data_IF_347806247005
#
_entry.id   IF_347806247005
#
_cell.length_a   1.000
_cell.length_b   1.000
_cell.length_c   1.000
_cell.angle_alpha   90.00
_cell.angle_beta   90.00
_cell.angle_gamma   90.00
#
_symmetry.space_group_name_H-M   'P 1'
#
loop_
_entity.id
_entity.type
_entity.pdbx_description
1 polymer ?
#
# COMPACT_ATOMS: atom_id res chain seq x y z
N UNK A 1 14.65 -3.35 -16.45
CA UNK A 1 14.39 -2.88 -15.01
C UNK A 1 13.44 -3.57 -14.14
N UNK A 2 14.33 -4.20 -12.96
CA UNK A 2 13.88 -5.38 -12.06
C UNK A 2 12.37 -4.68 -11.59
N UNK A 3 11.26 -5.38 -11.77
CA UNK A 3 10.34 -5.50 -11.44
C UNK A 3 9.54 -5.01 -9.59
N UNK A 4 10.40 -4.05 -8.63
CA UNK A 4 10.27 -4.13 -7.24
C UNK A 4 8.57 -4.19 -7.07
N UNK A 5 8.60 -5.31 -6.08
CA UNK A 5 7.21 -6.12 -5.69
C UNK A 5 6.50 -5.02 -4.85
N UNK A 6 7.05 -4.35 -4.57
CA UNK A 6 7.15 -3.59 -3.38
C UNK A 6 6.35 -1.90 -4.08
N UNK A 7 6.67 -1.71 -5.15
CA UNK A 7 6.08 -0.86 -6.24
C UNK A 7 5.24 -1.21 -7.36
N UNK A 8 4.46 -2.38 -6.81
CA UNK A 8 3.75 -2.68 -8.45
C UNK A 8 2.55 -1.95 -8.36
N UNK A 9 1.96 -2.05 -7.25
CA UNK A 9 0.68 -1.31 -6.86
C UNK A 9 0.13 0.02 -7.19
N UNK A 10 1.45 0.76 -6.27
CA UNK A 10 1.59 2.36 -7.00
C UNK A 10 1.88 2.83 -8.29
N UNK A 11 2.34 1.47 -9.06
CA UNK A 11 2.74 1.61 -10.47
C UNK A 11 1.15 1.98 -10.97
N UNK A 12 0.51 1.00 -10.68
CA UNK A 12 -1.16 0.38 -11.12
C UNK A 12 -1.60 2.10 -11.34
N UNK A 13 -1.68 2.78 -9.66
CA UNK A 13 -2.59 3.41 -9.44
C UNK A 13 -1.94 4.99 -9.88
N UNK A 14 -0.80 5.33 -10.36
CA UNK A 14 -0.21 6.07 -10.82
C UNK A 14 -0.65 6.50 -12.88
N UNK A 15 -1.15 5.28 -13.18
CA UNK A 15 -1.85 5.24 -14.52
C UNK A 15 -3.16 5.72 -14.30
N UNK A 16 -3.77 5.84 -12.96
CA UNK A 16 -5.74 6.31 -12.78
C UNK A 16 -6.03 7.51 -12.82
N UNK A 17 -4.85 8.21 -12.37
CA UNK A 17 -4.84 9.95 -12.38
C UNK A 17 -3.56 10.36 -12.08
N UNK A 18 -3.53 11.62 -12.48
CA UNK A 18 -2.05 12.68 -11.43
C UNK A 18 -1.97 12.67 -9.69
N UNK A 19 -1.07 11.96 -9.58
CA UNK A 19 -0.78 11.86 -8.26
C UNK A 19 -0.27 13.42 -7.62
N UNK A 20 -0.55 13.54 -6.69
CA UNK A 20 -0.50 15.37 -5.57
C UNK A 20 0.50 15.04 -5.04
N UNK A 21 0.56 13.68 -4.34
CA UNK A 21 1.20 12.95 -3.27
C UNK A 21 1.60 11.13 -3.07
N UNK A 22 2.76 10.67 -2.74
CA UNK A 22 2.26 9.30 -2.87
C UNK A 22 3.64 9.12 -1.74
N UNK A 23 3.41 7.72 -1.43
CA UNK A 23 4.43 7.01 -0.82
C UNK A 23 4.06 5.63 -0.58
N UNK A 24 5.51 5.01 -0.72
CA UNK A 24 5.34 2.90 -0.80
C UNK A 24 6.23 2.56 0.47
N UNK A 25 6.17 1.64 0.88
CA UNK A 25 7.17 0.74 1.65
C UNK A 25 8.02 -0.05 0.48
N UNK A 26 9.30 0.65 1.18
CA UNK A 26 10.76 -0.23 0.28
C UNK A 26 10.86 -1.35 0.79
N UNK A 27 10.49 -2.37 0.55
CA UNK A 27 11.44 -3.97 1.12
C UNK A 27 12.83 -3.61 1.42
N UNK A 28 13.63 -2.77 0.27
CA UNK A 28 15.31 -3.10 0.58
C UNK A 28 15.49 -1.52 0.97
N UNK A 29 15.33 -1.18 1.09
CA UNK A 29 15.52 1.06 1.71
C UNK A 29 16.80 1.04 1.98
N UNK A 30 17.75 2.33 1.30
CA UNK A 30 18.64 2.65 1.76
C UNK A 30 18.37 3.50 3.12
N UNK A 31 19.13 2.86 4.03
CA UNK A 31 19.14 3.35 5.18
C UNK A 31 20.58 4.78 5.31
N UNK A 32 20.72 5.13 6.15
CA UNK A 32 21.92 5.99 6.91
C UNK A 32 21.83 5.61 7.97
N UNK A 33 23.30 4.75 7.62
CA UNK A 33 23.55 4.03 9.09
C UNK A 33 24.95 5.20 9.10
N UNK A 34 25.15 6.58 10.36
CA UNK A 34 26.02 7.80 10.72
C UNK A 34 26.80 7.75 9.56
N UNK A 35 27.57 7.12 8.76
CA UNK A 35 28.73 7.57 7.96
C UNK A 35 28.53 7.07 6.51
N UNK A 36 27.95 6.33 6.04
CA UNK A 36 27.25 5.68 5.10
C UNK A 36 25.59 5.26 4.86
N UNK A 37 25.46 4.98 3.22
CA UNK A 37 24.29 4.72 3.00
C UNK A 37 24.17 2.74 3.05
N UNK A 38 23.77 2.24 3.50
CA UNK A 38 23.18 0.93 3.48
C UNK A 38 22.03 0.45 3.12
N UNK A 39 21.74 -1.08 2.40
CA UNK A 39 20.48 -1.67 2.15
C UNK A 39 19.92 -2.29 3.18
N UNK A 40 19.19 -1.80 4.05
CA UNK A 40 18.53 -2.77 4.80
C UNK A 40 17.50 -3.56 4.43
N UNK A 41 17.22 -5.15 4.94
CA UNK A 41 16.27 -5.78 4.97
C UNK A 41 15.16 -5.76 5.82
N UNK A 42 13.87 -5.37 5.14
CA UNK A 42 13.11 -4.94 6.15
C UNK A 42 11.72 -5.91 5.42
N UNK A 43 12.05 -6.98 5.01
CA UNK A 43 10.60 -8.15 4.75
C UNK A 43 9.71 -8.33 5.94
N UNK A 44 10.77 -7.91 7.35
CA UNK A 44 9.40 -8.45 7.89
C UNK A 44 8.47 -6.95 8.61
N UNK A 45 8.71 -6.37 7.87
CA UNK A 45 7.70 -5.39 7.96
C UNK A 45 6.40 -4.86 6.68
N UNK A 46 5.32 -5.37 6.95
CA UNK A 46 4.17 -5.32 5.77
C UNK A 46 4.35 -3.93 4.98
N UNK A 47 4.01 -4.33 3.96
CA UNK A 47 4.19 -3.26 2.58
C UNK A 47 3.06 -2.26 2.85
N UNK A 48 2.83 -1.21 2.62
CA UNK A 48 1.85 -0.34 2.53
C UNK A 48 1.52 0.65 1.30
N UNK A 49 0.86 1.31 0.41
CA UNK A 49 0.75 2.16 -0.55
C UNK A 49 0.23 3.00 -0.54
N UNK A 50 0.61 4.51 -0.11
CA UNK A 50 -0.04 5.66 0.22
C UNK A 50 -0.05 6.69 -0.85
N UNK A 51 -1.02 7.24 -1.17
CA UNK A 51 -1.43 7.95 -2.28
C UNK A 51 -2.53 9.11 -2.09
N UNK A 52 -2.10 10.35 -2.94
CA UNK A 52 -3.20 11.39 -2.80
C UNK A 52 -3.67 11.51 -4.53
N UNK A 53 -4.73 11.64 -5.01
CA UNK A 53 -5.06 12.68 -6.68
C UNK A 53 -5.44 13.84 -6.44
N UNK A 54 -4.19 14.75 -7.32
CA UNK A 54 -4.56 15.72 -7.43
C UNK A 54 -6.08 16.09 -7.91
N UNK A 55 -6.79 15.72 -8.28
CA UNK A 55 -7.80 15.73 -8.64
C UNK A 55 -9.13 14.23 -8.41
N UNK A 56 -10.05 14.49 -7.60
CA UNK A 56 -10.58 13.23 -6.92
C UNK A 56 -11.60 12.66 -8.44
N UNK A 57 -11.27 11.64 -8.71
CA UNK A 57 -12.31 10.66 -9.22
C UNK A 57 -13.20 9.62 -8.85
N UNK A 58 -14.39 9.63 -8.57
CA UNK A 58 -15.33 8.73 -7.18
C UNK A 58 -15.50 7.68 -8.15
N UNK A 59 -15.56 7.50 -9.51
CA UNK A 59 -15.61 6.31 -9.86
C UNK A 59 -14.62 5.41 -10.26
N UNK A 60 -13.40 6.18 -10.33
CA UNK A 60 -12.00 5.40 -9.79
C UNK A 60 -11.70 5.42 -8.51
N UNK A 61 -11.88 5.54 -7.46
CA UNK A 61 -12.15 5.43 -5.99
C UNK A 61 -12.90 4.03 -5.64
N UNK A 62 -14.16 4.25 -6.57
CA UNK A 62 -14.85 3.22 -5.86
C UNK A 62 -14.48 1.62 -6.63
N UNK A 63 -14.23 1.86 -7.86
CA UNK A 63 -13.79 0.63 -8.61
C UNK A 63 -12.15 -0.28 -7.80
N UNK A 64 -11.49 0.61 -7.46
CA UNK A 64 -10.60 0.36 -6.54
C UNK A 64 -10.95 0.11 -5.13
N UNK A 65 -11.83 0.23 -4.18
CA UNK A 65 -12.55 0.27 -3.80
C UNK A 65 -12.95 -1.76 -3.58
N UNK A 66 -13.70 -1.57 -4.87
CA UNK A 66 -14.53 -3.04 -4.97
C UNK A 66 -13.50 -4.26 -5.48
N UNK A 67 -12.27 -3.36 -6.41
CA UNK A 67 -11.06 -4.48 -6.82
C UNK A 67 -10.47 -5.11 -5.56
N UNK A 68 -10.25 -4.05 -4.63
CA UNK A 68 -9.46 -4.74 -2.99
C UNK A 68 -10.88 -5.47 -2.86
N UNK A 69 -12.11 -5.58 -2.35
CA UNK A 69 -13.03 -6.30 -1.61
C UNK A 69 -12.70 -7.85 -2.48
N UNK A 70 -13.18 -7.71 -3.72
CA UNK A 70 -13.30 -8.69 -4.35
C UNK A 70 -11.93 -9.78 -4.86
N UNK A 71 -10.56 -9.05 -4.30
CA UNK A 71 -8.90 -9.57 -4.01
C UNK A 71 -9.71 -10.90 -3.78
N UNK A 72 -9.20 -11.96 -4.13
CA UNK A 72 -8.78 -13.48 -3.29
C UNK A 72 -7.28 -14.16 -3.03
N UNK A 73 -6.63 -13.24 -2.52
CA UNK A 73 -5.14 -13.61 -2.73
C UNK A 73 -4.69 -14.24 -1.45
N UNK A 74 -3.67 -14.46 -0.78
CA UNK A 74 -3.38 -15.00 0.31
C UNK A 74 -3.46 -14.23 1.71
N UNK A 75 -3.31 -12.70 1.34
CA UNK A 75 -3.97 -11.88 2.34
C UNK A 75 -5.31 -11.13 2.06
N UNK A 76 -6.02 -10.45 2.99
CA UNK A 76 -6.96 -9.27 2.97
C UNK A 76 -6.62 -7.77 2.75
N UNK A 77 -6.84 -7.37 1.79
CA UNK A 77 -6.23 -5.68 1.84
C UNK A 77 -7.57 -4.72 1.76
N UNK A 78 -6.86 -3.35 2.28
CA UNK A 78 -7.95 -2.71 2.88
C UNK A 78 -7.21 -1.21 2.39
N UNK A 79 -7.71 -0.36 1.63
CA UNK A 79 -7.84 0.98 1.58
C UNK A 79 -8.48 2.06 3.24
N UNK A 80 -7.95 2.77 3.62
CA UNK A 80 -8.36 3.89 4.41
C UNK A 80 -7.97 4.69 3.57
N UNK A 81 -9.38 5.66 4.27
CA UNK A 81 -9.74 7.56 3.56
C UNK A 81 -9.20 8.34 4.69
N UNK A 82 -8.46 8.70 4.81
CA UNK A 82 -7.53 10.14 5.53
C UNK A 82 -7.74 11.48 5.13
N UNK A 83 -9.20 12.55 5.54
CA UNK A 83 -9.45 13.61 4.77
C UNK A 83 -8.09 14.66 5.44
N UNK A 84 -7.58 15.76 4.85
CA UNK A 84 -6.62 16.66 5.48
C UNK A 84 -7.85 17.50 6.06
N UNK A 85 -7.05 17.23 7.65
CA UNK A 85 -8.10 18.45 8.44
C UNK A 85 -7.64 20.36 8.08
N UNK A 86 -6.50 20.60 7.59
CA UNK A 86 -6.82 21.76 7.53
C UNK A 86 -6.55 22.29 5.83
N UNK A 87 -6.43 21.46 5.29
CA UNK A 87 -6.69 21.52 3.15
C UNK A 87 -7.35 20.65 3.07
N UNK A 88 -7.88 20.71 1.54
CA UNK A 88 -8.75 19.99 0.40
C UNK A 88 -7.44 18.99 0.02
N UNK A 89 -8.25 17.54 -0.12
CA UNK A 89 -7.73 16.06 -0.33
C UNK A 89 -7.90 15.35 0.41
N UNK A 90 -7.75 13.93 -0.11
CA UNK A 90 -7.94 12.80 1.20
C UNK A 90 -6.84 11.70 0.87
N UNK A 91 -5.93 11.88 1.85
CA UNK A 91 -5.19 10.60 1.91
C UNK A 91 -5.33 9.15 1.55
N UNK A 92 -5.03 8.36 0.69
CA UNK A 92 -5.25 7.29 1.16
C UNK A 92 -4.24 6.16 1.25
N UNK A 93 -4.52 5.12 1.83
CA UNK A 93 -3.17 4.02 2.34
C UNK A 93 -4.48 2.50 2.23
N UNK A 94 -3.50 2.06 0.95
CA UNK A 94 -3.72 0.42 0.81
C UNK A 94 -2.66 -0.09 1.73
N UNK A 95 -3.17 -1.20 2.85
CA UNK A 95 -2.39 -2.01 3.53
C UNK A 95 -3.17 -3.16 3.52
N UNK A 96 -2.54 -4.50 4.28
CA UNK A 96 -2.70 -5.60 4.87
C UNK A 96 -4.16 -5.34 5.59
N UNK A 97 -5.18 -5.90 5.65
CA UNK A 97 -6.32 -5.67 6.51
C UNK A 97 -5.87 -5.88 8.02
N UNK A 98 -5.62 -7.09 8.33
CA UNK A 98 -4.37 -6.90 9.25
C UNK A 98 -4.11 -5.76 10.26
N UNK A 99 -3.12 -5.15 9.55
CA UNK A 99 -2.66 -4.20 9.94
C UNK A 99 -3.38 -2.76 10.29
N UNK A 100 -4.08 -2.97 9.61
CA UNK A 100 -5.93 -1.78 9.42
C UNK A 100 -6.23 -2.21 10.98
N UNK A 101 -6.49 -3.18 11.08
CA UNK A 101 -7.33 -3.81 12.81
C UNK A 101 -6.66 -3.72 13.90
N UNK A 102 -5.31 -3.99 13.85
CA UNK A 102 -4.37 -3.30 14.89
C UNK A 102 -4.13 -2.38 14.78
N UNK A 103 -3.87 -1.13 14.29
CA UNK A 103 -4.55 0.10 14.24
C UNK A 103 -5.64 0.94 14.82
N UNK A 104 -6.57 -0.19 14.65
CA UNK A 104 -8.08 0.40 15.08
C UNK A 104 -8.18 -0.20 16.86
N UNK A 105 -7.44 -1.45 17.04
CA UNK A 105 -7.69 -1.82 18.28
C UNK A 105 -7.08 -1.51 19.43
N UNK A 106 -6.00 -0.46 19.19
CA UNK A 106 -4.66 -0.19 20.01
C UNK A 106 -4.80 1.70 19.90
N UNK A 107 -4.00 1.84 21.06
CA UNK A 107 -4.20 3.33 21.58
C UNK A 107 -2.67 4.13 20.30
N UNK A 108 -3.01 4.89 20.14
CA UNK A 108 -1.93 5.88 19.16
C UNK A 108 -0.50 5.63 19.47
N UNK A 109 0.17 5.33 20.56
CA UNK A 109 1.39 4.66 21.13
C UNK A 109 2.18 3.43 20.84
N UNK A 110 0.72 2.27 19.97
CA UNK A 110 1.07 1.40 19.60
C UNK A 110 1.65 1.33 18.36
N UNK A 111 3.03 0.85 18.38
CA UNK A 111 3.93 0.47 17.20
C UNK A 111 3.86 -1.05 16.42
N UNK A 112 2.82 -0.32 15.47
CA UNK A 112 1.90 -1.76 14.84
C UNK A 112 2.39 -2.29 14.05
N UNK A 113 3.71 -1.64 13.45
CA UNK A 113 5.23 -2.54 12.41
C UNK A 113 6.06 -3.35 13.44
N UNK A 114 6.42 -2.64 14.54
CA UNK A 114 7.02 -2.91 15.44
C UNK A 114 7.02 -4.72 15.81
N UNK A 115 5.61 -4.43 16.77
CA UNK A 115 4.72 -5.96 17.23
C UNK A 115 4.83 -6.80 15.74
N UNK A 116 4.22 -6.07 14.56
CA UNK A 116 4.06 -7.19 13.42
C UNK A 116 5.80 -7.86 13.44
N UNK A 117 6.33 -7.13 13.36
CA UNK A 117 8.31 -7.31 13.04
C UNK A 117 8.95 -8.31 13.84
N UNK A 118 8.14 -8.18 15.41
CA UNK A 118 8.70 -9.07 16.29
C UNK A 118 8.11 -10.57 16.50
N UNK A 119 6.41 -10.19 16.30
CA UNK A 119 5.64 -11.17 16.72
C UNK A 119 5.35 -11.86 15.05
N UNK A 120 5.02 -11.86 14.19
CA UNK A 120 5.07 -12.25 12.79
C UNK A 120 6.27 -11.87 11.80
N UNK A 121 7.18 -12.31 11.72
CA UNK A 121 8.41 -11.64 11.35
C UNK A 121 7.81 -12.51 9.64
N UNK A 122 7.22 -12.94 9.61
CA UNK A 122 6.90 -14.05 8.02
C UNK A 122 5.84 -12.82 7.37
N UNK A 123 5.24 -12.26 8.25
CA UNK A 123 3.86 -11.21 7.79
C UNK A 123 4.66 -10.77 6.50
N UNK A 124 5.43 -9.60 7.01
CA UNK A 124 5.82 -8.96 5.89
C UNK A 124 5.74 -9.89 4.38
N UNK A 125 6.61 -10.72 4.49
CA UNK A 125 7.24 -11.15 3.24
C UNK A 125 5.90 -12.10 2.47
N UNK A 126 5.02 -12.51 3.12
CA UNK A 126 3.69 -13.31 2.59
C UNK A 126 3.09 -11.88 2.14
N UNK A 127 3.03 -10.48 3.08
CA UNK A 127 2.37 -9.56 1.70
C UNK A 127 3.18 -8.60 1.16
N UNK A 128 4.45 -9.15 0.91
CA UNK A 128 5.11 -8.79 -0.29
C UNK A 128 4.60 -9.60 -1.70
N UNK A 129 4.42 -10.56 -1.59
CA UNK A 129 4.51 -11.90 -2.51
C UNK A 129 3.26 -11.24 -2.84
N UNK A 130 1.72 -11.31 -1.65
CA UNK A 130 0.69 -11.08 -2.39
C UNK A 130 0.27 -9.88 -2.74
N UNK A 131 1.04 -8.72 -2.56
CA UNK A 131 0.86 -7.47 -3.32
C UNK A 131 1.01 -7.69 -4.34
N UNK A 132 1.90 -8.38 -5.15
CA UNK A 132 2.09 -8.41 -6.66
C UNK A 132 0.69 -9.07 -7.31
N UNK A 133 0.28 -10.29 -6.55
CA UNK A 133 -1.09 -11.08 -7.07
C UNK A 133 -2.08 -9.66 -6.95
N UNK A 134 -2.30 -8.81 -6.12
CA UNK A 134 -3.13 -7.50 -6.04
C UNK A 134 -2.85 -6.60 -6.98
N UNK A 135 -1.17 -6.13 -7.13
CA UNK A 135 -1.42 -5.12 -8.35
C UNK A 135 -2.19 -5.72 -9.45
N UNK A 136 -2.28 -7.03 -10.13
CA UNK A 136 -2.36 -7.53 -11.46
C UNK A 136 -3.91 -7.96 -11.05
N UNK A 137 -4.61 -8.40 -9.85
CA UNK A 137 -5.95 -7.71 -10.31
C UNK A 137 -6.30 -6.47 -10.21
N UNK A 138 -5.97 -5.50 -9.30
CA UNK A 138 -6.42 -4.42 -9.48
C UNK A 138 -6.16 -3.71 -11.29
N UNK A 139 -5.25 -3.94 -11.54
CA UNK A 139 -4.71 -3.62 -13.24
C UNK A 139 -5.48 -4.04 -14.45
N UNK A 140 -6.25 -5.77 -13.83
CA UNK A 140 -7.31 -6.58 -14.20
C UNK A 140 -8.68 -5.55 -14.26
N UNK A 141 -9.20 -5.89 -13.25
CA UNK A 141 -9.94 -4.85 -12.37
C UNK A 141 -10.63 -3.61 -13.52
N UNK A 142 -9.46 -2.73 -13.56
CA UNK A 142 -9.54 -1.00 -14.38
C UNK A 142 -9.49 -1.68 -15.87
N UNK A 143 -8.47 -2.64 -16.39
CA UNK A 143 -8.67 -2.73 -17.64
C UNK A 143 -9.80 -3.43 -18.18
N UNK A 144 -10.49 -4.31 -17.12
CA UNK A 144 -12.19 -4.74 -17.86
C UNK A 144 -13.07 -3.96 -17.81
N UNK A 145 -12.86 -2.34 -16.85
CA UNK A 145 -13.59 -1.18 -16.75
C UNK A 145 -13.34 -0.35 -18.15
N UNK A 146 -12.25 -0.80 -19.01
CA UNK A 146 -11.94 0.23 -19.96
C UNK A 146 -10.81 1.39 -19.97
N UNK A 147 -10.06 1.51 -18.74
CA UNK A 147 -8.66 2.10 -18.62
C UNK A 147 -7.25 1.45 -19.26
N UNK A 148 -6.47 2.27 -19.58
CA UNK A 148 -5.30 1.49 -20.11
C UNK A 148 -4.35 2.14 -19.06
N UNK A 149 -3.87 0.73 -18.26
CA UNK A 149 -3.79 0.40 -16.82
C UNK A 149 -2.50 -0.54 -17.29
#
# INVERSE_FOLDING_TARGET
MMNRQDRCLLSVIEKLGELEWKRYRERYPEIWNNDHFERADCSNIPPSTSFRFKEENLHVINLLKEALDSYKGRLQWSMIDQPKKYTEGVNRCIMPTYVKELREKKDETFEVYDYISEHLPEFGLIAYEDLVGLADHVRLAFKNAGYDV
#
